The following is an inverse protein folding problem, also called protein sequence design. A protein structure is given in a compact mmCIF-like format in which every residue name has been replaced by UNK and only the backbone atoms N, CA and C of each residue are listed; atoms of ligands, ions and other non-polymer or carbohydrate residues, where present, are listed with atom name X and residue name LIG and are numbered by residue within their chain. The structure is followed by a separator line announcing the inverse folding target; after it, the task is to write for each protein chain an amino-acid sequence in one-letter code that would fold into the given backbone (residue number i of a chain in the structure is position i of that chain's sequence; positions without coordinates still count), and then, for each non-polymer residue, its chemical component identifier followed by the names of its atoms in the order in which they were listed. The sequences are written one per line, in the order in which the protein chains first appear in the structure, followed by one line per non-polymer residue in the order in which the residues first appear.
data_IF_135645869883
#
_entry.id   IF_135645869883
#
_cell.length_a   1.000
_cell.length_b   1.000
_cell.length_c   1.000
_cell.angle_alpha   90.00
_cell.angle_beta   90.00
_cell.angle_gamma   90.00
#
_symmetry.space_group_name_H-M   'P 1'
#
loop_
_entity.id
_entity.type
_entity.pdbx_description
1 polymer ?
#
# COMPACT_ATOMS: atom_id res chain seq x y z
N UNK A 1 10.66 -18.14 -26.86
CA UNK A 1 10.34 -16.65 -27.53
C UNK A 1 10.84 -16.07 -26.14
N UNK A 2 11.62 -14.80 -26.31
CA UNK A 2 11.57 -13.69 -25.30
C UNK A 2 10.39 -12.85 -25.61
N UNK A 3 9.83 -12.61 -24.33
CA UNK A 3 8.89 -11.87 -24.27
C UNK A 3 8.87 -10.31 -25.38
N UNK A 4 8.49 -9.62 -26.08
CA UNK A 4 8.80 -8.06 -26.81
C UNK A 4 8.28 -6.83 -25.56
N UNK A 5 7.54 -7.67 -24.62
CA UNK A 5 7.26 -6.36 -23.60
C UNK A 5 8.17 -6.13 -22.12
N UNK A 6 9.28 -7.66 -21.98
CA UNK A 6 9.47 -7.79 -21.01
C UNK A 6 10.16 -6.46 -20.20
N UNK A 7 10.74 -5.77 -21.13
CA UNK A 7 11.69 -4.48 -20.66
C UNK A 7 11.06 -3.59 -20.17
N UNK A 8 9.09 -3.22 -20.91
CA UNK A 8 8.32 -2.72 -20.78
C UNK A 8 8.30 -3.21 -18.96
N UNK A 9 7.95 -4.48 -18.54
CA UNK A 9 7.49 -4.91 -17.40
C UNK A 9 8.79 -4.53 -16.54
N UNK A 10 10.01 -4.68 -16.84
CA UNK A 10 11.51 -4.15 -16.30
C UNK A 10 11.09 -2.58 -15.63
N UNK A 11 10.40 -1.82 -16.47
CA UNK A 11 10.64 -0.08 -16.45
C UNK A 11 9.56 -0.17 -15.39
N UNK A 12 8.01 -0.32 -15.52
CA UNK A 12 6.99 -0.52 -14.43
C UNK A 12 7.38 -1.06 -13.40
N UNK A 13 7.92 -2.01 -13.01
CA UNK A 13 8.41 -2.41 -12.05
C UNK A 13 9.00 -1.43 -10.96
N UNK A 14 10.40 -0.73 -11.53
CA UNK A 14 11.33 0.13 -11.65
C UNK A 14 10.58 1.45 -11.05
N UNK A 15 9.43 1.71 -11.40
CA UNK A 15 8.42 3.05 -11.32
C UNK A 15 7.73 2.36 -9.95
N UNK A 16 7.62 1.35 -9.69
CA UNK A 16 6.95 0.80 -7.77
C UNK A 16 8.23 1.24 -7.14
N UNK A 17 9.20 0.72 -7.17
CA UNK A 17 10.41 0.96 -6.43
C UNK A 17 10.47 2.32 -5.86
N UNK A 18 10.35 2.91 -7.14
CA UNK A 18 10.38 4.56 -6.64
C UNK A 18 9.52 5.02 -5.70
N UNK A 19 8.02 4.32 -6.18
CA UNK A 19 6.87 4.67 -5.47
C UNK A 19 7.11 4.41 -4.18
N UNK A 20 7.42 3.09 -3.66
CA UNK A 20 7.89 2.75 -2.30
C UNK A 20 8.50 3.57 -1.59
N UNK A 21 9.94 4.08 -2.26
CA UNK A 21 10.60 5.10 -1.34
C UNK A 21 9.74 5.97 -1.25
N UNK A 22 9.14 6.78 -2.11
CA UNK A 22 8.17 7.93 -1.96
C UNK A 22 7.11 8.14 -1.08
N UNK A 23 6.44 6.77 -1.06
CA UNK A 23 5.44 6.60 0.49
C UNK A 23 6.34 6.87 1.69
N UNK A 24 7.44 6.23 1.87
CA UNK A 24 8.29 6.96 3.40
C UNK A 24 9.11 7.78 3.40
N UNK A 25 9.35 8.64 2.69
CA UNK A 25 10.54 9.48 1.97
C UNK A 25 9.95 10.95 3.16
N UNK A 26 8.69 11.44 3.23
CA UNK A 26 8.93 12.20 4.14
C UNK A 26 8.60 12.12 5.60
N UNK A 27 8.67 10.66 6.03
CA UNK A 27 8.42 10.68 7.09
C UNK A 27 9.76 10.35 7.34
N UNK A 28 10.47 9.52 7.00
CA UNK A 28 12.51 9.38 7.43
C UNK A 28 12.66 10.50 7.35
N UNK A 29 12.57 11.64 6.49
CA UNK A 29 13.50 13.39 6.65
C UNK A 29 12.40 13.81 7.49
N UNK A 30 11.57 13.64 8.41
CA UNK A 30 11.16 14.26 9.36
C UNK A 30 11.22 15.44 9.91
N UNK A 31 12.15 15.23 10.87
CA UNK A 31 12.95 16.33 11.80
C UNK A 31 13.86 17.70 10.38
N UNK A 32 14.07 16.73 9.49
CA UNK A 32 14.86 18.07 8.52
C UNK A 32 13.57 18.89 7.69
N UNK A 33 12.35 18.40 7.48
CA UNK A 33 11.47 18.89 6.74
C UNK A 33 10.83 19.77 7.74
N UNK A 34 10.30 19.59 9.32
CA UNK A 34 10.11 20.01 10.38
C UNK A 34 10.67 21.38 10.22
N UNK A 35 12.24 21.42 10.13
CA UNK A 35 12.98 22.67 10.39
C UNK A 35 13.08 23.54 8.91
N UNK A 36 12.72 22.66 7.66
CA UNK A 36 12.74 23.31 6.46
C UNK A 36 11.67 24.42 6.34
N UNK A 37 10.27 23.72 6.91
CA UNK A 37 8.89 24.35 6.97
C UNK A 37 8.51 25.12 7.82
N UNK A 38 9.40 25.03 8.59
CA UNK A 38 9.30 25.46 10.33
C UNK A 38 7.92 25.28 11.14
N UNK A 39 7.88 23.74 11.27
CA UNK A 39 6.55 22.95 11.67
C UNK A 39 7.10 22.10 12.33
N UNK A 40 6.12 21.74 13.25
CA UNK A 40 6.25 20.39 14.39
C UNK A 40 5.82 19.02 13.03
N UNK A 41 6.19 17.94 13.71
CA UNK A 41 5.91 16.44 13.33
C UNK A 41 4.35 16.50 12.91
N UNK A 42 3.60 17.28 13.23
CA UNK A 42 1.96 17.38 13.11
C UNK A 42 1.87 18.12 11.62
N UNK A 43 2.41 19.17 11.57
CA UNK A 43 2.36 19.72 10.19
C UNK A 43 2.86 18.80 9.08
N UNK A 44 4.33 17.89 9.56
CA UNK A 44 4.63 17.65 8.22
C UNK A 44 3.82 16.08 8.22
N UNK A 45 3.00 15.82 9.14
CA UNK A 45 1.88 14.41 8.44
C UNK A 45 0.65 15.05 8.36
N UNK A 46 0.41 16.20 8.33
CA UNK A 46 -0.55 17.34 7.48
C UNK A 46 -0.57 16.87 6.22
N UNK A 47 0.69 17.60 5.64
CA UNK A 47 1.28 17.42 4.35
C UNK A 47 1.53 15.81 3.92
N UNK A 48 1.58 14.94 4.52
CA UNK A 48 1.82 13.42 4.34
C UNK A 48 0.23 12.97 3.86
N UNK A 49 -1.08 13.21 4.42
CA UNK A 49 -2.56 13.24 4.32
C UNK A 49 -2.36 13.61 2.61
N UNK A 50 -1.49 14.64 2.41
CA UNK A 50 -2.02 14.81 1.01
C UNK A 50 -2.28 13.90 -0.34
N UNK A 51 -1.18 12.75 0.31
CA UNK A 51 -0.85 12.03 -1.16
C UNK A 51 -2.12 11.19 -0.96
N UNK A 52 -3.41 10.63 0.05
CA UNK A 52 -4.49 9.94 0.01
C UNK A 52 -5.49 10.49 -0.39
N UNK A 53 -5.41 11.96 -0.10
CA UNK A 53 -6.84 12.77 -1.19
C UNK A 53 -6.61 12.92 -2.39
N UNK A 54 -5.04 12.95 -2.81
CA UNK A 54 -4.50 13.47 -4.66
C UNK A 54 -4.91 11.76 -4.97
N UNK A 55 -4.60 10.87 -4.49
CA UNK A 55 -4.57 9.48 -5.05
C UNK A 55 -6.81 9.19 -5.15
N UNK A 56 -6.97 9.69 -4.15
CA UNK A 56 -8.47 9.69 -4.18
C UNK A 56 -8.74 10.61 -5.47
N UNK A 57 -8.59 11.89 -5.69
CA UNK A 57 -9.46 12.63 -6.82
C UNK A 57 -8.84 12.37 -8.17
N UNK A 58 -8.15 11.13 -8.41
CA UNK A 58 -7.88 10.89 -9.54
C UNK A 58 -8.07 9.43 -9.91
N UNK A 59 -8.78 8.60 -8.91
CA UNK A 59 -8.26 7.18 -8.89
C UNK A 59 -9.38 6.39 -10.10
N UNK A 60 -10.57 7.03 -10.03
CA UNK A 60 -11.40 6.36 -11.05
C UNK A 60 -11.51 6.95 -11.91
N UNK A 61 -11.13 8.13 -12.46
CA UNK A 61 -11.07 8.73 -14.01
C UNK A 61 -9.93 8.41 -14.45
N UNK A 62 -8.77 7.95 -13.70
CA UNK A 62 -7.36 8.14 -14.14
C UNK A 62 -7.99 6.22 -15.25
N UNK A 63 -8.67 5.13 -14.34
CA UNK A 63 -8.70 4.49 -14.97
C UNK A 63 -9.55 4.24 -16.15
N UNK A 64 -10.92 4.86 -16.13
CA UNK A 64 -11.35 5.02 -17.21
C UNK A 64 -11.01 5.89 -18.14
N UNK A 65 -10.52 6.90 -17.91
CA UNK A 65 -9.52 7.18 -19.13
C UNK A 65 -8.37 6.30 -19.92
N UNK A 66 -7.43 5.91 -19.10
CA UNK A 66 -6.66 4.74 -19.29
C UNK A 66 -6.75 3.44 -20.49
N UNK A 67 -8.32 3.54 -20.16
CA UNK A 67 -9.18 2.39 -21.14
C UNK A 67 -9.71 3.23 -22.42
N UNK A 68 -9.44 4.09 -22.72
CA UNK A 68 -10.20 5.09 -23.64
C UNK A 68 -8.67 5.66 -24.71
N UNK A 69 -8.04 6.04 -23.92
CA UNK A 69 -6.55 6.91 -24.61
C UNK A 69 -5.37 5.70 -24.52
N UNK A 70 -5.20 4.69 -23.66
CA UNK A 70 -4.38 4.05 -24.18
C UNK A 70 -3.30 4.37 -22.52
N UNK A 71 -2.62 3.37 -21.77
CA UNK A 71 -1.98 2.86 -20.78
C UNK A 71 -0.65 3.91 -20.98
N UNK A 72 0.28 4.27 -21.68
CA UNK A 72 1.56 4.75 -22.15
C UNK A 72 1.61 6.67 -21.65
N UNK A 73 0.18 7.17 -21.94
CA UNK A 73 0.02 8.51 -21.33
C UNK A 73 -0.15 8.96 -19.84
N UNK A 74 -0.74 7.64 -18.96
CA UNK A 74 -0.79 7.76 -17.98
C UNK A 74 0.58 7.12 -16.86
N UNK A 75 1.28 6.41 -17.42
CA UNK A 75 2.79 6.17 -16.77
C UNK A 75 3.30 7.24 -16.73
N UNK A 76 3.40 7.95 -18.16
CA UNK A 76 4.27 8.98 -18.02
C UNK A 76 3.61 10.32 -17.45
N UNK A 77 2.79 10.73 -17.26
CA UNK A 77 1.98 11.60 -16.72
C UNK A 77 2.12 11.25 -14.69
N UNK A 78 2.16 10.12 -14.80
CA UNK A 78 2.24 9.53 -13.12
C UNK A 78 3.56 9.88 -12.67
N UNK A 79 4.91 9.65 -13.89
CA UNK A 79 5.91 10.23 -13.41
C UNK A 79 6.49 11.26 -13.25
N UNK A 80 5.75 12.24 -14.28
CA UNK A 80 6.30 13.01 -14.31
C UNK A 80 5.25 13.91 -12.94
N UNK A 81 4.41 13.61 -12.13
CA UNK A 81 4.25 14.23 -11.07
C UNK A 81 4.74 13.63 -9.67
N UNK A 82 5.36 12.66 -10.36
CA UNK A 82 6.80 12.38 -9.05
C UNK A 82 7.39 12.88 -8.99
N UNK A 83 8.34 13.32 -10.85
CA UNK A 83 9.30 14.12 -10.41
C UNK A 83 9.00 15.49 -9.84
N UNK A 84 7.91 15.68 -10.45
CA UNK A 84 7.39 17.65 -9.95
C UNK A 84 7.31 17.24 -8.24
N UNK A 85 7.11 16.55 -7.48
CA UNK A 85 7.15 16.05 -6.23
C UNK A 85 8.23 16.09 -5.61
N UNK A 86 9.38 15.49 -6.15
CA UNK A 86 10.47 14.89 -5.41
C UNK A 86 11.43 16.08 -5.28
N UNK A 87 11.21 17.43 -6.68
CA UNK A 87 12.05 18.70 -6.69
C UNK A 87 11.35 19.18 -5.99
N UNK A 88 10.14 19.36 -6.20
CA UNK A 88 8.98 20.53 -5.53
C UNK A 88 8.99 20.35 -3.69
N UNK A 89 9.18 19.58 -3.39
CA UNK A 89 9.65 19.03 -1.55
C UNK A 89 10.68 20.03 -1.61
N UNK A 90 11.65 19.57 -1.61
CA UNK A 90 12.72 20.80 -1.61
C UNK A 90 12.86 21.78 -2.27
N UNK A 91 12.20 22.21 -2.98
CA UNK A 91 11.71 23.92 -2.99
C UNK A 91 10.97 24.38 -2.31
N UNK A 92 9.89 23.65 -1.80
CA UNK A 92 8.87 24.28 -0.87
C UNK A 92 9.13 24.74 0.62
N UNK A 93 8.67 25.85 1.01
CA UNK A 93 9.17 26.70 1.97
C UNK A 93 8.15 27.28 2.95
N UNK A 94 7.06 26.37 2.22
CA UNK A 94 5.66 26.69 3.17
C UNK A 94 4.44 25.14 3.24
N UNK A 95 4.34 24.76 4.25
CA UNK A 95 3.31 23.70 4.38
C UNK A 95 2.69 23.65 3.16
N UNK A 96 1.65 24.84 2.80
CA UNK A 96 1.10 25.15 1.54
C UNK A 96 1.29 24.55 -0.20
N UNK A 97 2.28 24.88 -0.25
CA UNK A 97 3.49 24.50 -1.31
C UNK A 97 4.12 22.91 -1.50
N UNK A 98 3.89 22.51 0.18
CA UNK A 98 4.84 20.97 0.20
C UNK A 98 3.03 20.24 0.29
N UNK A 99 2.18 20.55 0.71
CA UNK A 99 0.87 19.75 0.73
C UNK A 99 0.60 19.53 -0.91
N UNK A 100 0.23 20.57 -1.58
CA UNK A 100 0.43 20.53 -3.34
C UNK A 100 1.21 20.45 -3.84
N UNK A 101 2.47 19.54 -3.59
CA UNK A 101 3.90 18.91 -4.13
C UNK A 101 2.90 17.16 -3.69
N UNK A 102 2.90 16.93 -2.24
CA UNK A 102 2.43 15.85 -1.70
C UNK A 102 0.78 15.10 -2.67
N UNK A 103 0.00 16.03 -2.88
CA UNK A 103 -1.54 15.99 -3.49
C UNK A 103 -1.06 15.52 -4.85
N UNK A 104 0.36 16.25 -5.65
CA UNK A 104 0.69 15.45 -7.00
C UNK A 104 1.40 13.89 -7.02
N UNK A 105 1.89 13.79 -5.79
CA UNK A 105 2.32 12.07 -5.62
C UNK A 105 1.21 11.54 -5.41
N UNK A 106 0.34 11.89 -4.77
CA UNK A 106 -1.21 11.11 -4.81
C UNK A 106 -1.88 10.72 -5.89
N UNK A 107 -2.26 11.48 -6.73
CA UNK A 107 -2.48 11.69 -8.17
C UNK A 107 -0.93 11.34 -9.38
N UNK A 108 0.36 11.11 -8.82
CA UNK A 108 1.06 10.18 -9.59
C UNK A 108 1.18 8.57 -9.32
N UNK A 109 0.65 8.28 -7.95
CA UNK A 109 0.08 6.57 -7.95
C UNK A 109 -1.17 6.36 -8.64
N UNK A 110 -2.17 6.95 -8.51
CA UNK A 110 -3.26 6.46 -9.01
C UNK A 110 -2.93 6.38 -10.98
N UNK A 111 -2.36 7.39 -11.12
CA UNK A 111 -1.98 7.44 -13.05
C UNK A 111 -1.09 6.27 -13.15
N UNK A 112 0.00 5.99 -12.21
CA UNK A 112 0.79 4.87 -12.29
C UNK A 112 0.13 3.09 -12.11
N UNK A 113 -1.18 3.62 -11.20
CA UNK A 113 -1.91 2.42 -11.34
C UNK A 113 -2.90 2.00 -11.96
N UNK A 114 -3.27 3.10 -13.02
CA UNK A 114 -4.32 3.31 -14.27
C UNK A 114 -3.63 2.52 -15.18
N UNK A 115 -2.02 2.81 -15.23
CA UNK A 115 -1.46 2.68 -16.76
C UNK A 115 -0.43 0.91 -16.49
N UNK A 116 0.10 1.07 -15.01
CA UNK A 116 0.89 -0.41 -14.88
C UNK A 116 0.16 -1.70 -14.94
N UNK A 117 -1.11 -2.00 -14.13
CA UNK A 117 -1.35 -3.39 -13.72
C UNK A 117 -2.26 -3.94 -14.78
N UNK A 118 -3.12 -2.78 -16.06
CA UNK A 118 -3.51 -2.90 -17.11
C UNK A 118 -2.42 -3.80 -18.00
N UNK A 119 -1.25 -2.59 -17.72
CA UNK A 119 -0.15 -3.08 -19.20
C UNK A 119 0.67 -4.54 -18.49
N UNK A 120 0.82 -4.81 -17.40
CA UNK A 120 1.57 -5.94 -17.03
C UNK A 120 0.72 -7.01 -17.15
N UNK A 121 -0.83 -7.26 -16.97
CA UNK A 121 -1.81 -8.03 -17.56
C UNK A 121 -1.72 -8.29 -18.74
N UNK A 122 -1.61 -7.51 -19.71
CA UNK A 122 -1.47 -7.82 -20.98
C UNK A 122 -0.27 -8.10 -21.58
N UNK A 123 0.83 -8.14 -21.04
CA UNK A 123 1.93 -7.86 -21.24
C UNK A 123 2.24 -9.78 -20.90
N UNK A 124 1.56 -9.93 -19.92
CA UNK A 124 1.77 -11.22 -19.26
C UNK A 124 0.61 -12.36 -19.04
N UNK A 125 -0.23 -12.51 -20.13
CA UNK A 125 -1.74 -12.77 -20.58
C UNK A 125 -1.49 -14.44 -19.57
N UNK A 126 -0.57 -15.25 -19.38
CA UNK A 126 -0.47 -16.48 -19.00
C UNK A 126 -0.33 -16.73 -17.54
N UNK A 127 0.70 -15.28 -16.92
CA UNK A 127 0.65 -15.15 -15.33
C UNK A 127 0.06 -14.23 -15.24
N UNK A 128 -1.11 -13.06 -15.51
CA UNK A 128 -1.53 -11.54 -14.89
C UNK A 128 -1.35 -11.54 -13.18
N UNK A 129 -1.98 -12.20 -12.76
CA UNK A 129 -1.37 -12.57 -11.10
C UNK A 129 -0.19 -12.62 -10.77
N UNK A 130 0.87 -13.00 -10.88
CA UNK A 130 2.07 -13.39 -10.68
C UNK A 130 2.63 -11.83 -11.24
N UNK A 131 2.60 -11.14 -12.61
CA UNK A 131 2.90 -10.07 -12.83
C UNK A 131 2.49 -9.28 -11.72
N UNK A 132 1.39 -8.93 -11.32
CA UNK A 132 0.89 -7.48 -10.15
C UNK A 132 1.27 -8.21 -9.20
N UNK A 133 1.76 -9.39 -8.64
CA UNK A 133 2.38 -9.68 -7.05
C UNK A 133 3.71 -9.16 -7.34
N UNK A 134 4.41 -9.18 -8.47
CA UNK A 134 5.82 -8.45 -8.35
C UNK A 134 5.66 -6.68 -7.63
N UNK A 135 4.30 -6.38 -8.44
CA UNK A 135 4.32 -4.90 -7.66
C UNK A 135 4.44 -4.50 -6.84
N UNK A 136 4.58 -5.68 -5.86
CA UNK A 136 4.34 -5.72 -4.13
C UNK A 136 5.81 -5.83 -3.68
N UNK A 137 6.70 -6.77 -4.42
CA UNK A 137 7.82 -6.71 -4.00
C UNK A 137 9.36 -6.10 -4.59
N UNK A 138 8.72 -4.91 -5.64
CA UNK A 138 9.76 -3.80 -5.88
C UNK A 138 8.65 -2.87 -4.85
N UNK A 139 7.91 -2.35 -5.02
CA UNK A 139 7.40 -1.41 -3.44
C UNK A 139 8.24 -1.20 -2.10
N UNK A 140 7.97 -3.08 -1.81
CA UNK A 140 8.88 -2.84 -0.65
C UNK A 140 10.21 -2.73 -1.11
N UNK A 141 10.87 -3.45 -1.86
CA UNK A 141 11.84 -2.84 -2.33
C UNK A 141 12.56 -1.70 -2.03
N UNK A 142 11.74 -1.06 -2.20
CA UNK A 142 11.88 0.75 -2.12
C UNK A 142 12.61 0.73 -0.68
N UNK A 143 10.85 0.51 -0.08
CA UNK A 143 10.69 0.78 0.78
C UNK A 143 11.37 -0.05 2.15
N UNK A 144 12.98 -0.68 1.93
CA UNK A 144 13.56 -1.43 2.30
C UNK A 144 14.78 -0.90 2.34
N UNK A 145 14.83 -0.29 0.67
CA UNK A 145 16.25 0.23 0.63
C UNK A 145 16.54 1.89 1.53
N UNK A 146 15.51 2.61 0.94
CA UNK A 146 15.46 3.87 1.81
C UNK A 146 16.08 4.22 2.75
N UNK A 147 15.50 3.53 4.09
CA UNK A 147 16.57 3.46 5.25
C UNK A 147 17.86 3.67 5.25
N UNK A 148 17.85 2.75 4.55
CA UNK A 148 19.80 2.17 4.49
C UNK A 148 20.44 3.48 3.80
N UNK A 149 20.13 4.34 2.55
CA UNK A 149 20.73 5.22 2.18
C UNK A 149 20.53 6.21 2.85
N UNK A 150 19.46 6.47 3.22
CA UNK A 150 18.73 7.36 4.27
C UNK A 150 20.49 7.62 5.41
N UNK A 151 20.85 6.39 6.23
CA UNK A 151 21.65 6.34 6.93
C UNK A 151 22.94 6.83 6.38
N UNK A 152 23.55 6.01 5.58
CA UNK A 152 24.65 6.31 4.77
C UNK A 152 24.67 8.06 4.38
N UNK A 153 23.65 8.87 4.12
CA UNK A 153 24.03 9.67 3.45
C UNK A 153 24.24 10.60 4.95
N UNK A 154 23.58 10.27 6.38
CA UNK A 154 23.98 11.03 7.38
C UNK A 154 25.11 10.15 7.95
N UNK A 155 25.68 8.93 7.70
CA UNK A 155 26.85 8.64 8.21
C UNK A 155 28.31 9.44 7.39
N UNK A 156 27.55 10.08 6.27
CA UNK A 156 28.59 10.71 5.23
C UNK A 156 28.47 12.51 5.49
N UNK A 157 27.33 12.71 6.40
CA UNK A 157 26.94 14.24 6.91
C UNK A 157 26.72 14.98 5.52
N UNK A 158 26.00 13.94 4.74
CA UNK A 158 25.40 14.75 3.36
C UNK A 158 23.98 16.02 3.72
N UNK A 159 23.76 16.36 2.76
CA UNK A 159 22.20 16.77 2.89
C UNK A 159 21.24 16.14 2.69
N UNK A 160 19.73 15.49 3.50
CA UNK A 160 18.97 15.04 3.33
C UNK A 160 18.34 15.02 2.09
N UNK A 161 18.53 16.09 1.44
CA UNK A 161 17.61 16.33 0.01
C UNK A 161 18.15 15.12 -1.12
N UNK A 162 19.41 14.65 -0.62
CA UNK A 162 20.10 13.68 -2.22
C UNK A 162 19.33 12.30 -1.70
N UNK A 163 18.09 12.50 -0.72
CA UNK A 163 17.54 11.40 -0.71
C UNK A 163 15.96 11.27 -1.71
N UNK A 164 15.81 12.32 -1.77
CA UNK A 164 14.32 12.89 -2.76
C UNK A 164 14.96 13.36 -4.33
N UNK A 165 16.39 13.53 -4.74
CA UNK A 165 17.25 13.94 -5.88
C UNK A 165 17.26 12.20 -6.51
N UNK A 166 18.22 11.10 -5.36
CA UNK A 166 18.29 9.71 -6.28
C UNK A 166 16.89 9.53 -6.64
N UNK A 167 15.89 9.36 -5.73
CA UNK A 167 14.37 8.70 -5.89
C UNK A 167 14.10 9.46 -7.63
N UNK A 168 13.99 11.15 -7.85
CA UNK A 168 13.56 11.31 -8.43
C UNK A 168 14.29 11.07 -9.68
N UNK A 169 16.33 11.10 -9.69
CA UNK A 169 16.69 10.73 -10.95
C UNK A 169 16.88 9.15 -11.30
N UNK A 170 16.56 8.33 -10.21
CA UNK A 170 16.46 6.99 -10.70
C UNK A 170 14.73 6.75 -11.61
N UNK A 171 13.52 7.74 -11.32
CA UNK A 171 12.46 7.90 -11.58
C UNK A 171 12.26 9.00 -13.16
N UNK A 172 13.45 9.97 -13.50
CA UNK A 172 13.55 10.29 -14.30
C UNK A 172 14.52 9.11 -15.61
N UNK A 173 15.10 8.43 -15.43
CA UNK A 173 16.28 7.46 -16.16
C UNK A 173 15.29 6.83 -16.73
N UNK A 174 14.44 6.22 -15.60
CA UNK A 174 13.37 4.79 -15.70
C UNK A 174 12.35 5.89 -17.01
N UNK A 175 11.93 6.72 -16.26
CA UNK A 175 10.44 7.25 -17.44
C UNK A 175 11.58 7.80 -18.99
N UNK A 176 12.96 8.14 -19.11
CA UNK A 176 13.32 8.33 -20.40
C UNK A 176 13.61 6.41 -20.73
N UNK A 177 14.26 5.73 -20.20
CA UNK A 177 13.82 4.08 -20.66
C UNK A 177 12.58 3.79 -21.27
N UNK A 178 11.29 4.21 -20.56
CA UNK A 178 10.08 3.77 -20.87
C UNK A 178 9.56 4.28 -22.40
N UNK A 179 9.60 5.48 -22.47
CA UNK A 179 9.26 6.73 -24.04
C UNK A 179 10.04 5.75 -25.10
N UNK A 180 11.32 4.59 -24.87
CA UNK A 180 11.68 3.56 -26.08
C UNK A 180 11.25 2.54 -25.91
N UNK A 181 10.27 2.05 -24.51
CA UNK A 181 9.92 0.53 -24.91
C UNK A 181 8.69 0.62 -25.62
N UNK A 182 8.46 -1.01 -25.91
CA UNK A 182 7.02 -1.20 -26.78
C UNK A 182 6.45 -1.47 -25.25
N UNK A 183 4.36 -1.09 -25.90
CA UNK A 183 3.67 -1.26 -24.86
C UNK A 183 2.90 -2.16 -25.42
N UNK A 184 2.42 -3.25 -24.54
CA UNK A 184 1.28 -3.88 -25.21
C UNK A 184 0.48 -3.45 -25.93
N UNK A 185 -0.30 -3.76 -27.17
CA UNK A 185 -2.17 -3.05 -27.29
C UNK A 185 -2.89 -3.24 -26.43
N UNK A 186 -3.92 -1.95 -25.96
CA UNK A 186 -5.01 -1.71 -24.82
C UNK A 186 -6.33 -1.86 -25.98
N UNK A 187 -6.97 -2.44 -25.53
CA UNK A 187 -8.45 -3.08 -26.06
C UNK A 187 -9.34 -1.61 -26.09
N UNK A 188 -8.87 -0.70 -26.27
CA UNK A 188 -9.68 0.28 -27.01
C UNK A 188 -9.81 0.58 -28.01
N UNK A 189 -9.04 -0.35 -29.04
CA UNK A 189 -9.11 -0.47 -30.49
C UNK A 189 -9.79 -1.47 -30.81
N UNK A 190 -10.08 -2.62 -30.56
CA UNK A 190 -10.62 -3.48 -30.42
C UNK A 190 -11.89 -3.89 -30.11
N UNK A 191 -13.11 -3.97 -30.70
CA UNK A 191 -14.45 -4.42 -30.38
C UNK A 191 -14.34 -4.85 -29.25
N UNK A 192 -15.32 -4.38 -28.28
CA UNK A 192 -15.67 -4.48 -27.67
C UNK A 192 -16.45 -6.24 -27.29
N UNK A 193 -15.40 -7.43 -26.50
CA UNK A 193 -15.74 -8.56 -26.65
C UNK A 193 -17.00 -8.53 -26.24
N UNK A 194 -18.24 -8.63 -26.87
CA UNK A 194 -19.14 -9.21 -26.03
C UNK A 194 -19.50 -10.23 -24.92
N UNK A 195 -19.67 -9.71 -23.66
CA UNK A 195 -19.69 -10.62 -22.93
C UNK A 195 -20.61 -11.73 -22.98
N UNK A 196 -20.21 -12.89 -23.09
CA UNK A 196 -21.08 -13.93 -23.48
C UNK A 196 -21.62 -14.28 -22.08
N UNK A 197 -22.86 -13.33 -21.35
CA UNK A 197 -23.46 -13.87 -20.37
C UNK A 197 -23.80 -15.33 -20.07
N UNK A 198 -22.99 -16.13 -20.03
CA UNK A 198 -23.03 -17.58 -19.97
C UNK A 198 -24.09 -17.52 -18.18
N UNK A 199 -25.56 -17.85 -18.19
CA UNK A 199 -26.11 -17.54 -16.94
C UNK A 199 -25.42 -18.44 -15.89
N UNK A 200 -25.37 -17.79 -15.08
CA UNK A 200 -24.69 -18.08 -13.67
C UNK A 200 -26.02 -18.35 -12.93
N UNK A 201 -26.52 -19.44 -12.97
CA UNK A 201 -27.94 -20.00 -11.69
C UNK A 201 -27.22 -20.03 -10.56
N UNK A 202 -27.79 -18.94 -9.68
CA UNK A 202 -27.04 -19.40 -8.42
C UNK A 202 -26.98 -17.45 -8.06
N UNK A 203 -28.24 -17.34 -7.52
CA UNK A 203 -28.28 -15.83 -7.29
C UNK A 203 -28.07 -16.20 -5.90
N UNK A 204 -26.44 -15.29 -5.29
CA UNK A 204 -25.80 -15.04 -4.06
C UNK A 204 -26.36 -13.91 -3.60
N UNK A 205 -26.93 -13.63 -3.03
CA UNK A 205 -27.68 -12.30 -2.32
C UNK A 205 -26.88 -12.16 -1.24
N UNK A 206 -26.06 -10.82 -2.14
CA UNK A 206 -25.07 -10.22 -1.50
C UNK A 206 -25.11 -9.81 -0.55
N UNK A 207 -24.62 -9.45 0.45
CA UNK A 207 -24.90 -9.15 1.98
C UNK A 207 -24.76 -7.81 1.91
N UNK A 208 -25.72 -6.55 2.17
CA UNK A 208 -24.72 -5.55 2.31
C UNK A 208 -23.77 -5.73 3.72
N UNK A 209 -24.16 -6.43 4.40
CA UNK A 209 -23.15 -6.15 5.78
C UNK A 209 -21.94 -6.91 5.46
N UNK A 210 -21.83 -8.00 4.08
CA UNK A 210 -20.19 -8.28 4.03
C UNK A 210 -19.90 -7.21 3.42
N UNK A 211 -20.76 -6.43 2.28
CA UNK A 211 -20.02 -5.18 1.35
C UNK A 211 -19.20 -4.45 2.45
N UNK A 212 -19.80 -3.82 3.72
CA UNK A 212 -19.70 -2.99 4.79
C UNK A 212 -18.40 -3.42 5.30
N UNK A 213 -18.16 -4.95 5.75
CA UNK A 213 -17.20 -5.28 6.32
C UNK A 213 -15.96 -5.77 5.41
N UNK A 214 -15.88 -5.83 4.66
CA UNK A 214 -14.96 -5.93 3.68
C UNK A 214 -14.40 -4.04 3.23
N UNK A 215 -15.09 -3.61 3.33
CA UNK A 215 -14.77 -2.16 2.95
C UNK A 215 -14.14 -1.60 4.56
N UNK A 216 -14.83 -1.65 5.26
CA UNK A 216 -13.96 -0.91 6.39
C UNK A 216 -12.84 -1.89 6.67
N UNK A 217 -12.71 -3.17 6.50
CA UNK A 217 -11.78 -4.23 6.51
C UNK A 217 -10.21 -3.72 5.64
N UNK A 218 -10.83 -3.02 4.64
CA UNK A 218 -10.00 -2.44 3.59
C UNK A 218 -9.26 -1.15 4.54
N UNK A 219 -10.11 0.08 4.81
CA UNK A 219 -9.74 0.82 6.06
C UNK A 219 -8.91 0.43 7.08
N UNK A 220 -8.89 -0.42 7.76
CA UNK A 220 -8.81 -0.73 8.72
C UNK A 220 -6.99 -1.13 8.19
N UNK A 221 -6.95 -2.60 7.51
CA UNK A 221 -5.26 -2.79 6.99
C UNK A 221 -4.94 -1.70 5.93
N UNK A 222 -5.62 -1.25 5.80
CA UNK A 222 -4.16 0.14 4.99
C UNK A 222 -4.32 1.48 6.18
N UNK A 223 -5.21 1.24 7.22
CA UNK A 223 -4.61 2.29 8.70
C UNK A 223 -3.64 2.02 9.23
N UNK A 224 -3.63 0.75 9.66
CA UNK A 224 -2.28 0.09 10.26
C UNK A 224 -0.82 0.14 9.80
N UNK A 225 -1.17 -0.19 7.91
CA UNK A 225 0.20 -0.53 7.54
C UNK A 225 0.47 0.85 7.47
N UNK A 226 -0.46 2.13 6.82
CA UNK A 226 0.35 3.38 6.54
C UNK A 226 0.74 4.21 8.01
N UNK A 227 0.15 3.58 9.43
CA UNK A 227 0.23 4.42 10.13
C UNK A 227 1.84 4.06 10.87
N UNK A 228 2.32 2.73 11.01
CA UNK A 228 3.36 1.90 11.08
C UNK A 228 4.75 2.95 10.28
N UNK A 229 4.33 2.69 9.04
CA UNK A 229 5.04 3.37 7.96
C UNK A 229 5.32 4.59 8.03
N UNK A 230 4.74 5.59 8.69
CA UNK A 230 4.92 6.70 8.89
C UNK A 230 5.18 7.31 10.23
N UNK A 231 4.91 6.40 11.33
CA UNK A 231 5.10 6.83 13.02
C UNK A 231 6.40 5.51 13.60
N UNK A 232 6.96 4.47 12.58
CA UNK A 232 7.58 3.77 13.22
C UNK A 232 9.07 3.87 13.31
N UNK A 233 9.76 4.93 12.83
CA UNK A 233 10.82 5.43 13.24
C UNK A 233 11.42 6.69 14.48
N UNK A 234 10.10 7.26 13.91
CA UNK A 234 9.66 8.48 15.33
C UNK A 234 9.29 7.56 16.53
N UNK A 235 9.14 6.68 16.64
CA UNK A 235 8.69 6.20 17.82
C UNK A 235 9.72 5.58 18.49
N UNK A 236 10.76 4.57 17.55
CA UNK A 236 12.14 3.77 17.98
C UNK A 236 12.86 5.04 18.41
N UNK A 237 12.69 6.67 17.90
CA UNK A 237 13.67 7.46 18.21
C UNK A 237 13.10 7.65 19.71
N UNK A 238 11.66 8.67 20.15
CA UNK A 238 11.07 9.52 20.80
C UNK A 238 10.96 8.47 22.29
N UNK A 239 10.65 7.30 21.98
CA UNK A 239 9.90 6.75 22.86
C UNK A 239 10.87 5.26 23.50
N UNK A 240 11.50 4.43 22.04
CA UNK A 240 12.32 3.79 22.80
C UNK A 240 13.27 4.23 23.15
N UNK A 241 13.83 5.72 22.57
CA UNK A 241 15.65 5.72 23.19
C UNK A 241 16.84 5.64 22.28
N UNK A 242 16.47 4.60 20.98
CA UNK A 242 17.24 4.68 19.62
C UNK A 242 17.46 5.93 19.16
N UNK A 243 18.96 5.82 18.83
CA UNK A 243 19.65 6.75 17.78
C UNK A 243 18.73 6.77 16.58
N UNK A 244 18.49 7.98 16.43
CA UNK A 244 18.51 8.42 14.89
C UNK A 244 18.45 7.03 13.67
N UNK A 245 19.69 7.33 13.17
CA UNK A 245 20.30 6.08 12.22
C UNK A 245 19.73 4.60 12.61
N UNK A 246 19.34 4.39 14.14
CA UNK A 246 19.05 3.22 14.53
C UNK A 246 17.66 2.96 14.05
N UNK A 247 16.71 3.87 14.53
CA UNK A 247 15.20 4.26 14.02
C UNK A 247 14.97 3.92 12.64
N UNK A 248 15.25 4.55 12.11
CA UNK A 248 15.18 4.73 10.37
C UNK A 248 15.40 3.08 9.73
N UNK A 249 16.03 2.69 10.25
CA UNK A 249 16.13 0.63 9.93
C UNK A 249 15.61 0.34 10.66
N UNK A 250 14.06 0.78 11.62
CA UNK A 250 13.83 0.00 11.98
C UNK A 250 12.29 -0.81 10.79
N UNK A 251 12.53 0.36 10.04
CA UNK A 251 11.18 0.17 8.84
C UNK A 251 11.97 -0.50 7.66
N UNK A 252 13.23 -0.96 7.54
CA UNK A 252 13.75 -1.89 7.04
C UNK A 252 13.66 -3.59 7.42
N UNK A 253 13.68 -2.91 8.85
CA UNK A 253 13.26 -4.71 9.43
C UNK A 253 11.78 -4.96 9.01
N UNK A 254 10.62 -3.79 9.44
CA UNK A 254 9.43 -4.28 9.38
C UNK A 254 8.68 -4.20 7.47
N UNK A 255 9.86 -4.21 6.73
CA UNK A 255 9.40 -4.29 5.45
C UNK A 255 10.44 -5.73 4.70
N UNK A 256 11.44 -6.43 5.69
CA UNK A 256 11.76 -6.98 5.68
C UNK A 256 10.70 -8.37 5.37
N UNK A 257 10.04 -7.98 6.85
CA UNK A 257 8.61 -9.47 7.59
C UNK A 257 7.44 -9.20 6.45
N UNK A 258 7.34 -8.26 6.14
CA UNK A 258 6.40 -7.93 5.01
C UNK A 258 6.96 -8.89 3.98
N UNK A 259 7.71 -8.76 2.66
CA UNK A 259 8.23 -9.56 1.97
C UNK A 259 8.32 -11.06 2.46
N UNK A 260 8.97 -11.35 3.46
CA UNK A 260 8.80 -12.65 3.88
C UNK A 260 7.71 -13.46 3.58
N UNK A 261 6.59 -12.58 4.38
CA UNK A 261 5.02 -13.01 4.52
C UNK A 261 4.25 -12.91 2.89
N UNK A 262 4.60 -12.32 2.23
CA UNK A 262 3.94 -12.59 0.98
C UNK A 262 4.76 -14.12 -0.02
N UNK A 263 6.26 -14.28 0.33
CA UNK A 263 6.31 -15.31 -0.32
C UNK A 263 5.87 -16.79 0.24
N UNK A 264 5.76 -16.62 1.78
CA UNK A 264 5.33 -17.27 2.37
C UNK A 264 3.78 -17.84 2.50
N UNK A 265 3.26 -16.96 2.54
CA UNK A 265 1.28 -16.67 2.54
C UNK A 265 0.67 -17.41 1.08
N UNK A 266 1.39 -16.62 -0.03
CA UNK A 266 0.94 -17.17 -1.23
C UNK A 266 1.46 -18.71 -1.88
N UNK A 267 2.12 -19.13 -1.30
CA UNK A 267 1.95 -21.06 -1.30
C UNK A 267 1.04 -21.64 -0.15
N UNK A 268 0.75 -20.98 0.69
CA UNK A 268 -0.18 -21.43 1.88
C UNK A 268 -1.47 -21.45 1.68
N UNK A 269 -1.93 -20.22 0.97
CA UNK A 269 -2.80 -19.84 0.27
C UNK A 269 -3.26 -20.63 -0.93
N UNK A 270 -2.99 -20.98 -1.66
CA UNK A 270 -2.77 -22.02 -2.89
C UNK A 270 -2.99 -23.89 -2.31
N UNK A 271 -2.39 -24.25 -1.10
CA UNK A 271 -2.17 -25.70 -1.07
C UNK A 271 -3.28 -26.20 0.16
N UNK A 272 -3.45 -25.11 1.34
CA UNK A 272 -3.65 -25.56 2.73
C UNK A 272 -4.66 -25.14 3.59
N UNK A 273 -4.56 -23.86 3.73
CA UNK A 273 -5.23 -22.88 4.51
C UNK A 273 -6.49 -22.26 3.89
N UNK A 274 -7.28 -21.93 5.05
CA UNK A 274 -8.68 -20.81 4.28
C UNK A 274 -8.15 -19.93 4.37
N UNK A 275 -8.36 -18.79 3.46
CA UNK A 275 -7.92 -17.29 3.49
C UNK A 275 -8.59 -16.16 4.39
N UNK A 276 -9.71 -16.72 4.83
CA UNK A 276 -10.70 -16.40 6.23
C UNK A 276 -9.45 -16.73 7.77
N UNK A 277 -9.00 -18.06 7.68
CA UNK A 277 -8.30 -18.44 8.85
C UNK A 277 -6.96 -17.36 8.90
N UNK A 278 -5.90 -17.39 7.64
CA UNK A 278 -5.12 -16.54 7.63
C UNK A 278 -5.60 -15.16 7.82
N UNK A 279 -6.10 -14.82 7.70
CA UNK A 279 -6.41 -13.25 8.07
C UNK A 279 -7.14 -13.24 9.53
N UNK A 280 -7.49 -14.05 9.94
CA UNK A 280 -7.22 -13.76 11.42
C UNK A 280 -6.13 -14.24 12.16
N UNK A 281 -5.79 -15.25 12.02
CA UNK A 281 -4.40 -15.02 12.65
C UNK A 281 -3.20 -14.48 12.36
N UNK A 282 -3.21 -13.45 11.39
CA UNK A 282 -2.16 -12.41 10.79
C UNK A 282 -2.59 -11.11 11.47
N UNK A 283 -3.82 -11.09 12.21
CA UNK A 283 -4.69 -9.59 12.40
C UNK A 283 -4.54 -9.93 14.14
N UNK A 284 -4.87 -10.67 14.21
CA UNK A 284 -4.51 -11.49 15.63
C UNK A 284 -2.76 -11.16 16.22
N UNK A 285 -2.01 -11.28 15.37
CA UNK A 285 -0.98 -11.48 15.78
C UNK A 285 -0.03 -10.06 15.75
N UNK A 286 -0.54 -9.11 14.73
CA UNK A 286 -0.45 -7.44 14.79
C UNK A 286 -0.90 -7.49 16.04
N UNK A 287 -2.19 -7.72 16.17
CA UNK A 287 -2.95 -6.54 17.30
C UNK A 287 -1.84 -7.27 18.74
N UNK A 288 -1.27 -8.41 18.80
CA UNK A 288 -0.12 -8.90 20.36
C UNK A 288 1.46 -7.69 20.21
N UNK A 289 1.35 -7.88 18.95
CA UNK A 289 2.95 -7.33 18.35
C UNK A 289 2.61 -6.40 18.91
N UNK A 290 1.70 -5.23 18.50
CA UNK A 290 1.45 -3.57 18.32
C UNK A 290 0.94 -3.66 20.27
N UNK A 291 0.43 -4.23 21.04
CA UNK A 291 0.41 -4.35 22.36
C UNK A 291 1.49 -5.00 23.02
N UNK A 292 2.26 -5.63 22.77
CA UNK A 292 3.28 -5.38 23.22
C UNK A 292 4.36 -4.52 22.97
N UNK A 293 4.87 -4.39 21.91
CA UNK A 293 5.43 -3.09 21.79
C UNK A 293 5.12 -1.93 22.44
N UNK A 294 3.54 -1.39 22.68
CA UNK A 294 3.79 -0.48 23.96
C UNK A 294 3.49 -0.25 24.76
N UNK A 295 3.06 -2.14 25.49
CA UNK A 295 3.55 -2.02 27.47
C UNK A 295 4.94 -1.91 27.15
N UNK A 296 6.12 -2.52 26.47
CA UNK A 296 7.41 -2.88 26.89
C UNK A 296 8.56 -2.17 25.24
N UNK A 297 8.34 -0.42 25.42
CA UNK A 297 8.64 0.24 24.43
C UNK A 297 10.73 0.40 24.53
N UNK A 298 11.06 -1.02 24.66
CA UNK A 298 12.45 -1.73 25.14
C UNK A 298 13.01 -1.02 23.39
N UNK A 299 14.58 -0.91 23.31
CA UNK A 299 15.51 -1.24 21.64
C UNK A 299 14.73 -2.57 21.20
N UNK A 300 15.40 -3.52 21.71
CA UNK A 300 15.33 -4.59 21.12
C UNK A 300 14.22 -5.52 20.89
N UNK A 301 12.71 -4.61 22.00
CA UNK A 301 11.30 -5.61 21.61
C UNK A 301 11.09 -4.30 20.45
N UNK A 302 11.20 -3.73 20.23
CA UNK A 302 10.84 -2.61 19.00
C UNK A 302 11.30 -2.91 17.59
N UNK A 303 12.55 -3.55 18.05
CA UNK A 303 13.10 -4.44 16.72
C UNK A 303 12.75 -5.75 16.36
N UNK A 304 12.46 -7.15 16.93
CA UNK A 304 11.78 -7.78 17.24
C UNK A 304 10.75 -7.36 16.56
N UNK A 305 9.82 -7.06 17.07
CA UNK A 305 8.11 -6.82 16.91
C UNK A 305 8.34 -5.79 15.44
N UNK A 306 8.86 -5.09 15.02
CA UNK A 306 8.82 -4.42 14.33
C UNK A 306 8.68 -5.37 12.66
N UNK A 307 9.43 -6.26 13.03
CA UNK A 307 9.79 -7.28 11.96
C UNK A 307 8.17 -8.21 12.37
N UNK A 308 7.70 -8.69 13.31
CA UNK A 308 6.58 -9.29 13.41
C UNK A 308 5.32 -8.74 13.04
N UNK A 309 4.96 -7.15 13.25
CA UNK A 309 4.30 -6.54 12.96
C UNK A 309 4.22 -6.02 11.14
N UNK A 310 5.38 -6.24 10.41
CA UNK A 310 5.85 -5.93 9.04
C UNK A 310 5.23 -7.33 7.86
N UNK A 311 5.44 -8.32 9.31
CA UNK A 311 4.97 -9.89 8.47
C UNK A 311 3.56 -9.76 8.56
N UNK A 312 2.72 -9.23 9.62
CA UNK A 312 1.57 -10.07 10.13
C UNK A 312 0.58 -8.86 9.66
N UNK A 313 0.99 -7.26 9.67
CA UNK A 313 -0.06 -6.32 9.23
C UNK A 313 0.64 -5.76 7.77
N UNK A 314 1.63 -5.94 6.93
CA UNK A 314 1.87 -5.36 6.43
C UNK A 314 2.45 -6.78 4.68
N UNK A 315 2.23 -7.56 5.56
CA UNK A 315 3.08 -8.46 3.94
C UNK A 315 1.93 -9.10 3.20
N UNK A 316 0.36 -9.63 3.89
CA UNK A 316 -0.60 -10.45 3.21
C UNK A 316 -1.84 -10.30 3.28
N UNK A 317 -1.91 -8.88 4.73
CA UNK A 317 -3.33 -8.77 5.20
C UNK A 317 -4.53 -8.22 3.89
N UNK A 318 -3.78 -7.11 3.27
CA UNK A 318 -4.17 -6.18 2.76
C UNK A 318 -4.89 -7.32 1.54
N UNK A 319 -4.08 -7.60 0.62
CA UNK A 319 -4.26 -8.19 -0.46
C UNK A 319 -5.34 -9.58 -0.30
N UNK A 320 -5.22 -10.45 0.85
CA UNK A 320 -5.90 -11.62 1.74
C UNK A 320 -7.45 -10.97 1.80
N UNK A 321 -7.54 -9.63 2.25
CA UNK A 321 -8.69 -8.86 2.07
C UNK A 321 -9.89 -8.79 1.19
N UNK A 322 -8.70 -8.07 0.08
CA UNK A 322 -8.88 -8.10 -1.28
C UNK A 322 -9.95 -9.18 -2.19
N UNK A 323 -8.61 -10.42 -1.97
CA UNK A 323 -9.27 -11.91 -2.67
C UNK A 323 -10.44 -12.27 -2.02
N UNK A 324 -10.57 -11.94 -0.28
CA UNK A 324 -11.85 -12.54 -0.14
C UNK A 324 -13.23 -11.46 -0.24
N UNK A 325 -12.79 -10.23 -0.88
CA UNK A 325 -14.27 -9.61 -0.68
C UNK A 325 -14.01 -9.67 -2.30
N UNK A 326 -12.99 -10.17 -3.18
CA UNK A 326 -13.39 -10.29 -4.95
C UNK A 326 -14.00 -11.54 -5.20
N UNK A 327 -13.89 -12.48 -4.25
CA UNK A 327 -14.23 -13.85 -4.34
C UNK A 327 -15.96 -14.08 -3.78
N UNK A 328 -16.26 -12.74 -3.07
CA UNK A 328 -17.73 -12.81 -2.28
C UNK A 328 -18.68 -12.25 -3.51
N UNK A 329 -18.07 -11.11 -4.21
CA UNK A 329 -18.34 -10.76 -5.62
C UNK A 329 -18.20 -10.94 -6.73
N UNK A 330 -18.28 -12.49 -6.78
CA UNK A 330 -18.17 -12.51 -8.39
C UNK A 330 -18.55 -11.96 -9.68
N UNK A 331 -19.20 -11.37 -9.76
CA UNK A 331 -19.89 -10.92 -11.00
C UNK A 331 -19.35 -9.04 -10.95
N UNK A 332 -19.01 -8.77 -10.06
CA UNK A 332 -18.74 -7.49 -9.51
C UNK A 332 -17.45 -7.16 -8.69
N UNK A 333 -16.78 -7.96 -9.55
CA UNK A 333 -15.06 -7.83 -8.80
C UNK A 333 -14.23 -6.16 -9.31
N UNK A 334 -14.27 -6.19 -10.10
CA UNK A 334 -14.07 -4.62 -10.41
C UNK A 334 -14.38 -3.55 -9.78
N UNK A 335 -15.61 -3.55 -9.50
CA UNK A 335 -16.23 -2.79 -8.50
C UNK A 335 -16.19 -2.64 -7.16
N UNK A 336 -15.57 -4.34 -6.60
CA UNK A 336 -15.49 -4.63 -5.39
C UNK A 336 -13.89 -4.18 -5.32
N UNK A 337 -13.18 -4.64 -5.97
CA UNK A 337 -11.54 -4.08 -5.85
C UNK A 337 -11.62 -2.30 -6.04
N UNK A 338 -12.02 -1.84 -6.67
CA UNK A 338 -12.39 -0.07 -6.30
C UNK A 338 -12.70 0.30 -5.29
N UNK A 339 -13.97 -0.41 -4.75
CA UNK A 339 -14.04 -0.05 -3.01
C UNK A 339 -13.30 -0.21 -2.40
N UNK A 340 -12.85 -1.07 -2.27
CA UNK A 340 -11.94 -1.59 -1.59
C UNK A 340 -10.34 -0.64 -1.42
N UNK A 341 -10.45 -0.40 -2.76
CA UNK A 341 -9.22 0.78 -2.26
C UNK A 341 -9.09 2.07 -2.68
N UNK A 342 -10.57 2.13 -2.56
CA UNK A 342 -11.03 3.45 -2.03
C UNK A 342 -11.30 3.83 -0.38
N UNK A 343 -11.22 2.89 0.08
CA UNK A 343 -11.42 2.94 1.60
C UNK A 343 -10.04 2.68 1.91
N UNK A 344 -9.07 2.08 1.37
CA UNK A 344 -7.62 2.79 1.35
C UNK A 344 -7.03 3.49 1.61
N UNK A 345 -7.70 4.34 0.17
CA UNK A 345 -7.12 5.88 -0.25
C UNK A 345 -7.58 7.15 0.91
N UNK A 346 -9.21 6.57 1.35
CA UNK A 346 -9.42 7.48 2.48
C UNK A 346 -8.48 7.21 4.01
N UNK A 347 -7.95 6.04 4.21
CA UNK A 347 -7.25 5.80 5.65
C UNK A 347 -5.62 6.45 5.35
N UNK A 348 -5.45 6.85 3.87
CA UNK A 348 -3.99 7.22 3.12
C UNK A 348 -4.26 9.17 3.88
N UNK A 349 -5.51 8.78 4.02
CA UNK A 349 -6.28 10.40 3.83
C UNK A 349 -5.82 10.69 5.07
N UNK A 350 -6.84 10.00 5.91
CA UNK A 350 -7.32 10.36 7.47
C UNK A 350 -5.83 10.25 8.39
N UNK A 351 -5.57 9.07 8.50
CA UNK A 351 -4.79 8.63 9.58
C UNK A 351 -3.80 9.30 9.75
N UNK A 352 -3.14 10.43 8.56
CA UNK A 352 -2.08 11.08 9.06
C UNK A 352 -2.30 12.14 9.73
N UNK A 353 -4.02 13.05 9.10
CA UNK A 353 -4.51 13.90 9.70
C UNK A 353 -4.67 13.70 11.59
N UNK A 354 -5.12 12.27 11.65
CA UNK A 354 -5.48 11.96 12.90
C UNK A 354 -4.47 11.63 13.95
N UNK A 355 -3.22 11.03 13.33
CA UNK A 355 -2.37 10.88 13.85
C UNK A 355 -1.61 12.15 14.51
N UNK A 356 -1.32 13.43 13.30
CA UNK A 356 -1.42 14.72 13.54
C UNK A 356 -1.38 15.40 14.66
N UNK A 357 -2.84 15.31 15.10
CA UNK A 357 -3.50 15.38 16.06
C UNK A 357 -2.88 15.00 17.59
N UNK A 358 -2.77 13.54 17.56
CA UNK A 358 -2.44 12.91 18.46
C UNK A 358 -0.42 12.94 18.58
N UNK A 359 -0.09 13.41 17.78
CA UNK A 359 1.54 13.87 17.71
C UNK A 359 2.16 14.83 18.98
N UNK A 360 0.79 15.76 18.94
CA UNK A 360 0.81 17.09 20.09
C UNK A 360 0.74 16.96 20.94
N UNK A 361 0.38 15.41 21.61
CA UNK A 361 0.33 15.10 22.97
C UNK A 361 1.00 14.26 23.29
N UNK A 362 1.60 13.48 22.46
CA UNK A 362 2.84 12.03 23.00
C UNK A 362 2.52 11.65 21.64
N UNK A 363 3.82 11.20 21.03
CA UNK A 363 4.47 9.76 19.84
C UNK A 363 3.74 8.76 20.11
N UNK A 364 3.93 7.92 21.28
CA UNK A 364 3.34 6.65 22.14
C UNK A 364 1.96 6.88 22.19
N UNK A 365 1.37 7.41 21.94
CA UNK A 365 -0.31 7.10 22.22
C UNK A 365 -0.76 7.09 20.76
N UNK A 366 0.31 7.57 19.45
CA UNK A 366 -0.11 6.97 18.25
C UNK A 366 0.12 5.33 17.69
N UNK A 367 0.68 4.59 18.43
CA UNK A 367 1.10 3.20 18.84
C UNK A 367 0.15 2.71 19.84
N UNK A 368 -0.65 3.70 20.51
CA UNK A 368 -1.76 2.91 21.43
C UNK A 368 -2.72 3.10 20.35
N UNK A 369 -2.99 4.25 19.58
CA UNK A 369 -4.42 4.08 18.39
C UNK A 369 -4.19 3.47 17.66
N UNK A 370 -3.16 2.96 17.33
CA UNK A 370 -2.97 1.55 16.01
C UNK A 370 -3.13 0.20 16.83
N UNK A 371 -2.76 0.28 17.97
CA UNK A 371 -3.35 -1.20 18.74
C UNK A 371 -4.92 -1.25 18.88
N UNK A 372 -5.04 -0.08 18.96
CA UNK A 372 -7.12 -0.19 18.99
C UNK A 372 -7.70 0.03 17.42
N UNK A 373 -6.95 0.29 16.64
CA UNK A 373 -7.04 0.14 15.01
C UNK A 373 -7.14 -1.75 14.78
N UNK A 374 -5.90 -2.25 15.09
CA UNK A 374 -5.73 -3.81 15.33
C UNK A 374 -6.64 -4.87 15.82
N UNK A 375 -7.19 -3.96 17.07
CA UNK A 375 -7.60 -5.05 17.70
C UNK A 375 -9.56 -5.13 17.35
N UNK A 376 -9.92 -4.17 16.75
CA UNK A 376 -10.80 -3.68 16.00
C UNK A 376 -10.42 -4.36 14.14
N UNK A 377 -9.77 -4.44 13.59
CA UNK A 377 -8.87 -5.19 12.66
C UNK A 377 -9.43 -7.10 12.97
N UNK A 378 -8.81 -7.30 13.93
CA UNK A 378 -9.06 -8.77 14.71
C UNK A 378 -10.61 -8.86 14.67
N UNK A 379 -11.36 -7.81 15.84
CA UNK A 379 -12.41 -8.58 15.90
C UNK A 379 -13.52 -8.39 14.25
N UNK A 380 -13.05 -7.13 13.78
CA UNK A 380 -13.93 -7.85 12.14
C UNK A 380 -13.26 -9.04 11.10
N UNK A 381 -12.26 -9.45 11.57
CA UNK A 381 -11.72 -10.79 10.62
C UNK A 381 -12.14 -11.68 11.56
N UNK A 382 -12.80 -11.92 12.66
CA UNK A 382 -13.46 -13.12 13.40
C UNK A 382 -14.49 -12.85 13.19
N UNK A 383 -15.46 -11.64 12.79
CA UNK A 383 -17.28 -11.95 12.38
C UNK A 383 -17.08 -12.15 11.10
N UNK A 384 -15.79 -11.58 9.85
CA UNK A 384 -15.77 -12.08 8.40
C UNK A 384 -15.57 -14.25 8.78
N UNK A 385 -14.97 -14.03 9.21
CA UNK A 385 -14.32 -16.29 9.33
C UNK A 385 -15.81 -16.50 9.84
N UNK A 386 -16.33 -16.03 10.82
CA UNK A 386 -17.82 -16.60 11.41
C UNK A 386 -18.66 -16.49 10.21
N UNK A 387 -19.10 -15.18 9.73
CA UNK A 387 -19.74 -15.27 8.88
C UNK A 387 -19.81 -16.32 7.06
N UNK A 388 -18.48 -16.57 6.65
CA UNK A 388 -17.92 -17.84 5.94
C UNK A 388 -18.12 -18.88 6.05
N UNK A 389 -18.03 -19.40 7.37
CA UNK A 389 -18.56 -20.70 8.30
C UNK A 389 -19.88 -20.72 7.87
N UNK A 390 -20.70 -20.22 8.50
CA UNK A 390 -21.87 -19.99 8.98
C UNK A 390 -22.76 -20.30 7.17
N UNK A 391 -22.32 -19.56 6.54
CA UNK A 391 -22.93 -19.92 4.88
C UNK A 391 -22.49 -21.02 4.21
N UNK A 392 -21.15 -21.60 4.23
CA UNK A 392 -20.68 -22.89 3.93
C UNK A 392 -21.65 -23.73 4.12
N UNK A 393 -21.79 -23.85 5.79
CA UNK A 393 -23.15 -25.01 6.02
C UNK A 393 -23.93 -25.03 5.42
N UNK A 394 -24.88 -23.70 5.47
CA UNK A 394 -25.95 -23.26 5.46
C UNK A 394 -26.07 -24.26 3.98
N UNK A 395 -25.26 -24.20 2.77
CA UNK A 395 -25.04 -24.34 1.31
C UNK A 395 -24.83 -26.14 1.41
N UNK A 396 -24.24 -26.59 2.52
CA UNK A 396 -23.75 -27.72 2.26
C UNK A 396 -25.47 -28.64 2.92
N UNK A 397 -25.66 -28.01 4.15
CA UNK A 397 -26.96 -28.42 4.45
C UNK A 397 -28.46 -28.40 3.41
N UNK A 398 -28.55 -27.58 2.59
CA UNK A 398 -29.15 -26.99 1.06
C UNK A 398 -28.65 -27.89 0.03
N UNK A 399 -27.74 -28.79 0.26
CA UNK A 399 -27.60 -29.74 -0.99
C UNK A 399 -27.62 -31.11 -0.80
N UNK A 400 -28.12 -31.59 0.93
CA UNK A 400 -27.96 -32.84 1.61
C UNK A 400 -29.53 -32.92 1.27
N UNK A 401 -30.33 -31.75 1.54
CA UNK A 401 -31.89 -31.88 1.47
C UNK A 401 -32.09 -31.76 -0.08
N UNK A 402 -31.27 -31.80 -0.83
CA UNK A 402 -32.07 -32.04 -2.45
C UNK A 402 -31.22 -33.12 -3.19
N UNK A 403 -31.03 -33.75 -2.58
CA UNK A 403 -30.97 -35.27 -2.88
C UNK A 403 -31.72 -36.17 -1.86
#
# INVERSE_FOLDING_TARGET
MKNRYFPTAVGLYFNYFVHGMGVILMSLNMSSLEQQWHTSAAGVSIVISSLGIGRLSVLLIAGMLSDRFGRRPFIILGTTCYLIFFIGILYAQTIFVAYACGFLAGMANSFLDAGTYPSLMEAFPRSPSTANILIKAFVSGGQFLLPIIISLLVWANMWFGWSFLLAGAIMLINALFLLRCPFPPYPGRILKPKISQAPVTGVHHCSLIDLISYTLYGYISMATFYLISQWLAQYGQFVAGMSYTQSIKLLSIYTCGSLLCVFITAPLVRKTIRSTTLLMFYTFISFIALLTVCLHPQTYIVMIFAFVIGFSSAGGVVQIGLTLMASRFPQEKGKATGIYYSAGSIATFTIPLITARISEMSIAHIMWFDTGIAAEGFLLALFIGYRSRAESQHHAEAASTAQ
#
